data_IF_534276644838
#
_entry.id   IF_534276644838
#
_cell.length_a   1.000
_cell.length_b   1.000
_cell.length_c   1.000
_cell.angle_alpha   90.00
_cell.angle_beta   90.00
_cell.angle_gamma   90.00
#
_symmetry.space_group_name_H-M   'P 1'
#
loop_
_entity.id
_entity.type
_entity.pdbx_description
1 polymer ?
#
# COMPACT_ATOMS: atom_id res chain seq x y z
N UNK A 1 -2.52 -12.09 -4.55
CA UNK A 1 -3.67 -10.96 -4.93
C UNK A 1 -3.09 -9.67 -4.41
N UNK A 2 -2.80 -8.73 -4.25
CA UNK A 2 -2.28 -7.25 -3.19
C UNK A 2 -3.73 -6.51 -2.82
N UNK A 3 -4.11 -6.45 -2.11
CA UNK A 3 -5.18 -5.70 -1.01
C UNK A 3 -4.42 -4.20 -0.51
N UNK A 4 -5.28 -3.25 -0.36
CA UNK A 4 -4.97 -1.92 -0.26
C UNK A 4 -5.04 -2.22 1.25
N UNK A 5 -5.18 -2.99 2.07
CA UNK A 5 -5.23 -3.22 3.57
C UNK A 5 -4.51 -4.15 4.26
N UNK A 6 -3.66 -4.22 5.23
CA UNK A 6 -2.99 -5.69 5.72
C UNK A 6 -3.54 -6.63 5.79
N UNK A 7 -3.22 -7.93 5.31
CA UNK A 7 -3.88 -9.17 5.06
C UNK A 7 -3.19 -9.65 6.80
N UNK A 8 -1.72 -9.29 6.95
CA UNK A 8 -1.93 -9.61 8.29
C UNK A 8 -0.15 -9.02 8.81
N UNK A 9 -0.18 -9.31 9.78
CA UNK A 9 0.75 -8.22 10.64
C UNK A 9 1.36 -8.77 12.04
N UNK A 10 2.84 -8.89 12.31
CA UNK A 10 3.69 -9.41 12.93
C UNK A 10 4.46 -8.05 13.54
N UNK A 11 4.27 -8.65 14.84
CA UNK A 11 5.51 -7.27 16.01
C UNK A 11 6.26 -7.71 16.83
N UNK A 12 7.17 -6.91 16.90
CA UNK A 12 8.37 -7.80 18.04
C UNK A 12 8.75 -6.26 18.81
N UNK A 13 8.72 -6.20 19.81
CA UNK A 13 9.59 -5.10 20.73
C UNK A 13 9.69 -5.36 22.38
N UNK A 14 10.61 -4.50 22.85
CA UNK A 14 11.27 -4.78 23.77
C UNK A 14 11.95 -3.50 24.62
N UNK A 15 12.00 -3.05 25.31
CA UNK A 15 12.61 -1.84 26.25
C UNK A 15 14.31 -2.57 26.15
N UNK A 16 15.03 -1.30 25.55
CA UNK A 16 16.53 -1.52 25.86
C UNK A 16 17.14 -0.30 25.69
N UNK A 17 17.71 0.11 27.20
CA UNK A 17 18.66 1.50 27.49
C UNK A 17 19.78 1.06 26.96
N UNK A 18 20.59 0.71 25.91
CA UNK A 18 21.76 0.08 25.63
C UNK A 18 22.59 1.33 24.93
N UNK A 19 21.48 2.46 24.10
CA UNK A 19 21.87 3.36 23.34
C UNK A 19 20.47 4.50 22.85
N UNK A 20 20.58 5.22 22.50
CA UNK A 20 19.83 6.23 21.80
C UNK A 20 19.03 5.76 21.20
N UNK A 21 17.72 6.49 20.75
CA UNK A 21 16.37 6.05 19.87
C UNK A 21 16.59 5.77 18.60
N UNK A 22 17.96 6.66 17.95
CA UNK A 22 18.39 6.82 16.39
C UNK A 22 19.42 5.52 16.62
N UNK A 23 20.37 4.80 17.30
CA UNK A 23 21.11 4.20 17.04
C UNK A 23 19.84 2.98 17.09
N UNK A 24 19.13 2.75 18.53
CA UNK A 24 18.32 1.54 18.29
C UNK A 24 17.47 1.45 17.26
N UNK A 25 16.43 1.82 16.55
CA UNK A 25 15.84 2.13 15.71
C UNK A 25 16.33 1.51 14.35
N UNK A 26 17.09 2.30 13.83
CA UNK A 26 18.09 1.73 12.81
C UNK A 26 18.96 0.24 12.77
N UNK A 27 19.59 0.32 14.14
CA UNK A 27 19.59 -1.28 14.73
C UNK A 27 18.79 -2.65 14.28
N UNK A 28 17.79 -1.99 14.62
CA UNK A 28 16.78 -3.14 14.74
C UNK A 28 16.18 -2.98 13.23
N UNK A 29 16.09 -2.11 12.19
CA UNK A 29 15.75 -2.45 11.27
C UNK A 29 16.51 -2.93 10.33
N UNK A 30 17.57 -2.89 10.35
CA UNK A 30 18.79 -3.61 9.50
C UNK A 30 19.21 -4.52 9.70
N UNK A 31 18.75 -5.13 11.18
CA UNK A 31 18.99 -6.58 11.69
C UNK A 31 17.85 -7.35 10.77
N UNK A 32 16.75 -6.58 11.00
CA UNK A 32 15.72 -7.05 10.34
C UNK A 32 15.54 -7.15 8.81
N UNK A 33 15.88 -6.34 8.22
CA UNK A 33 16.07 -6.14 6.78
C UNK A 33 16.74 -7.18 6.28
N UNK A 34 18.29 -7.87 6.94
CA UNK A 34 19.15 -8.57 6.77
C UNK A 34 18.67 -10.31 6.68
N UNK A 35 17.72 -10.07 7.82
CA UNK A 35 16.86 -11.33 8.36
C UNK A 35 16.40 -11.54 6.98
N UNK A 36 15.32 -10.84 5.87
CA UNK A 36 14.34 -10.47 5.19
C UNK A 36 15.02 -10.75 3.82
N UNK A 37 16.15 -10.40 3.49
CA UNK A 37 17.20 -10.79 2.44
C UNK A 37 17.65 -12.02 2.42
N UNK A 38 18.26 -12.36 3.48
CA UNK A 38 18.56 -13.84 3.20
C UNK A 38 17.44 -15.14 3.26
N UNK A 39 16.00 -14.44 3.31
CA UNK A 39 14.87 -15.39 2.69
C UNK A 39 14.77 -14.74 1.48
N UNK A 40 15.00 -13.89 0.84
CA UNK A 40 14.57 -13.67 -0.25
C UNK A 40 13.71 -12.36 -0.39
N UNK A 41 13.31 -11.99 0.50
CA UNK A 41 12.36 -10.83 0.74
C UNK A 41 13.38 -9.62 0.48
N UNK A 42 13.96 -9.54 0.07
CA UNK A 42 14.45 -7.66 0.04
C UNK A 42 15.31 -7.57 -1.09
N UNK A 43 15.97 -7.57 -2.03
CA UNK A 43 17.03 -7.01 -3.05
C UNK A 43 18.73 -7.07 -1.92
N UNK A 44 19.66 -7.03 -2.63
CA UNK A 44 20.56 -6.71 -2.18
C UNK A 44 20.89 -4.83 -1.40
N UNK A 45 20.34 -4.06 -1.83
CA UNK A 45 20.14 -3.22 -1.64
C UNK A 45 18.17 -2.62 -1.45
N UNK A 46 18.11 -1.98 -0.48
CA UNK A 46 16.96 -1.50 -0.14
C UNK A 46 16.88 0.48 -0.31
N UNK A 47 15.63 0.98 -0.26
CA UNK A 47 15.18 2.88 0.36
C UNK A 47 14.88 1.98 1.41
N UNK A 48 15.56 2.50 2.91
CA UNK A 48 15.32 2.92 4.20
C UNK A 48 14.54 4.47 4.37
N UNK A 49 13.47 4.59 4.29
CA UNK A 49 12.87 5.88 4.73
C UNK A 49 13.02 6.00 6.13
N UNK A 50 13.58 7.11 6.61
CA UNK A 50 13.80 7.32 8.09
C UNK A 50 13.31 8.88 8.23
N UNK A 51 12.95 8.69 9.58
CA UNK A 51 12.17 10.19 10.22
C UNK A 51 12.24 9.80 11.26
N UNK A 52 13.20 11.53 12.05
CA UNK A 52 12.88 11.51 13.33
C UNK A 52 12.62 12.84 13.85
N UNK A 53 11.56 12.65 14.74
CA UNK A 53 10.59 13.97 15.57
C UNK A 53 11.03 14.78 16.19
N UNK A 54 10.61 15.70 16.55
CA UNK A 54 11.38 16.78 17.92
C UNK A 54 10.53 16.26 19.27
N UNK A 55 11.08 15.95 19.90
CA UNK A 55 10.21 16.12 21.28
C UNK A 55 9.62 16.95 21.29
N UNK A 56 8.32 16.55 21.99
CA UNK A 56 7.23 17.36 22.22
C UNK A 56 6.40 18.18 21.04
N UNK A 57 6.86 17.77 20.00
CA UNK A 57 6.25 18.73 18.63
C UNK A 57 6.48 17.28 17.53
N UNK A 58 5.30 16.59 17.77
CA UNK A 58 4.94 15.65 16.43
C UNK A 58 4.90 15.68 15.21
N UNK A 59 4.54 17.21 14.82
CA UNK A 59 4.87 17.69 13.59
C UNK A 59 6.01 18.37 12.95
N UNK A 60 6.90 18.24 13.93
CA UNK A 60 8.66 18.78 13.15
C UNK A 60 9.38 17.68 13.31
N UNK A 61 9.93 17.96 12.49
CA UNK A 61 10.95 16.72 12.01
C UNK A 61 12.49 17.08 12.20
N UNK A 62 13.08 16.55 12.98
CA UNK A 62 14.66 17.08 13.12
C UNK A 62 15.46 16.06 11.57
N UNK A 63 14.89 14.94 11.13
CA UNK A 63 15.22 14.59 10.02
C UNK A 63 14.66 13.99 9.65
N UNK A 64 14.44 13.70 7.88
CA UNK A 64 12.98 12.79 6.94
C UNK A 64 13.73 12.25 5.59
N UNK A 65 13.92 11.65 5.32
CA UNK A 65 14.40 11.20 4.34
C UNK A 65 14.89 9.79 3.69
N UNK A 66 15.00 9.52 2.14
CA UNK A 66 15.45 8.29 1.95
C UNK A 66 17.07 7.48 2.16
N UNK A 67 17.20 6.36 2.74
CA UNK A 67 18.49 5.96 2.72
C UNK A 67 19.03 5.17 2.24
N UNK A 68 19.43 4.74 0.98
CA UNK A 68 20.05 3.28 0.15
C UNK A 68 21.17 2.48 1.29
N UNK A 69 20.42 1.34 1.76
CA UNK A 69 20.95 0.45 2.38
C UNK A 69 21.16 -1.12 1.62
N UNK A 70 22.38 -1.34 1.74
CA UNK A 70 22.65 -2.96 1.36
C UNK A 70 22.28 -3.54 2.71
N UNK A 71 21.63 -4.74 2.20
CA UNK A 71 21.15 -5.68 2.60
C UNK A 71 21.87 -7.21 3.16
N UNK A 72 23.21 -7.40 2.64
CA UNK A 72 23.99 -7.99 2.76
C UNK A 72 24.35 -8.46 4.16
N UNK A 73 24.54 -9.70 4.66
CA UNK A 73 25.16 -10.22 5.99
C UNK A 73 26.51 -9.99 6.20
N UNK A 74 27.57 -9.46 5.38
CA UNK A 74 29.12 -9.14 5.45
C UNK A 74 29.50 -7.64 6.14
N UNK A 75 28.44 -7.00 6.57
CA UNK A 75 28.98 -5.44 7.28
C UNK A 75 27.99 -5.15 8.36
N UNK A 76 26.87 -5.67 9.11
CA UNK A 76 26.18 -4.87 9.76
C UNK A 76 26.58 -3.93 10.63
N UNK A 77 27.80 -4.24 11.08
CA UNK A 77 28.00 -2.80 11.83
C UNK A 77 28.83 -1.21 11.14
N UNK A 78 29.25 -1.74 10.28
CA UNK A 78 29.44 -0.59 9.34
C UNK A 78 28.64 -0.24 8.62
N UNK A 79 27.13 -1.13 8.28
CA UNK A 79 26.24 -0.46 7.19
C UNK A 79 25.55 0.63 8.57
N UNK A 80 24.82 0.36 9.99
CA UNK A 80 24.96 0.97 10.82
C UNK A 80 25.06 1.94 11.03
N UNK A 81 26.78 2.19 11.47
CA UNK A 81 27.41 2.99 11.93
C UNK A 81 27.13 4.04 10.50
N UNK A 82 27.33 3.66 8.80
CA UNK A 82 26.80 4.91 8.13
C UNK A 82 25.81 5.63 7.91
N UNK A 83 24.78 4.86 8.09
CA UNK A 83 23.47 5.64 8.17
C UNK A 83 23.32 6.55 9.34
N UNK A 84 23.74 6.14 10.86
CA UNK A 84 23.54 6.49 11.72
C UNK A 84 24.39 8.01 11.71
N UNK A 85 25.46 7.86 11.40
CA UNK A 85 26.27 9.35 11.11
C UNK A 85 25.40 9.60 9.59
N UNK A 86 25.04 9.43 8.56
CA UNK A 86 24.25 10.44 7.58
C UNK A 86 23.16 10.99 8.62
N UNK A 87 22.23 10.48 9.04
CA UNK A 87 21.09 10.47 9.61
C UNK A 87 22.07 11.91 10.77
N UNK A 88 22.67 12.01 11.38
CA UNK A 88 22.78 12.93 12.40
C UNK A 88 23.65 13.69 11.88
N UNK A 89 24.11 13.38 10.73
CA UNK A 89 24.62 14.75 9.98
C UNK A 89 23.88 15.87 8.92
N UNK A 90 23.08 14.77 8.54
CA UNK A 90 22.20 15.55 8.12
C UNK A 90 20.22 16.55 8.78
N UNK A 91 20.59 15.96 10.63
CA UNK A 91 19.42 16.11 11.38
C UNK A 91 20.01 17.68 11.91
N UNK A 92 18.88 17.91 12.21
CA UNK A 92 18.51 19.79 12.64
C UNK A 92 18.54 19.60 14.04
N UNK A 93 19.18 20.71 14.94
CA UNK A 93 19.60 20.75 15.98
C UNK A 93 18.10 20.84 17.03
N UNK A 94 18.13 19.81 18.07
CA UNK A 94 16.72 19.46 18.17
C UNK A 94 16.89 18.11 19.56
N UNK A 95 16.30 18.38 20.12
CA UNK A 95 16.27 17.22 21.19
C UNK A 95 15.45 15.48 20.37
N UNK A 96 15.70 14.87 20.15
CA UNK A 96 15.28 13.49 19.45
C UNK A 96 14.09 12.97 20.65
N UNK A 97 12.61 13.05 19.84
CA UNK A 97 11.56 12.54 20.46
C UNK A 97 11.70 11.02 20.35
N UNK A 98 10.52 11.32 18.50
CA UNK A 98 10.41 9.59 18.33
C UNK A 98 10.91 9.33 16.80
N UNK A 99 12.05 8.19 16.77
CA UNK A 99 12.31 7.71 15.44
C UNK A 99 11.83 6.50 14.71
N UNK A 100 11.15 6.81 13.94
CA UNK A 100 10.28 5.60 12.56
C UNK A 100 11.44 5.61 11.62
N UNK A 101 11.90 3.94 11.12
CA UNK A 101 12.42 3.82 9.94
C UNK A 101 11.45 2.79 9.08
N UNK A 102 11.39 2.84 8.01
CA UNK A 102 10.63 2.09 6.97
C UNK A 102 10.95 1.61 5.67
N UNK A 103 10.67 0.80 5.06
CA UNK A 103 11.09 -0.37 4.06
C UNK A 103 10.00 -0.94 3.10
N UNK A 104 10.18 -0.82 1.81
CA UNK A 104 8.85 -1.68 1.33
C UNK A 104 9.54 -2.98 0.46
N UNK A 105 10.11 -4.51 1.10
CA UNK A 105 10.13 -5.37 0.67
C UNK A 105 9.68 -6.25 -0.63
N UNK A 106 10.70 -6.51 -1.54
CA UNK A 106 10.29 -7.14 -2.29
C UNK A 106 11.18 -8.26 -2.70
N UNK A 107 10.38 -9.41 -3.56
CA UNK A 107 10.76 -10.43 -3.94
C UNK A 107 10.57 -11.88 -4.54
N UNK A 108 11.76 -12.78 -4.98
CA UNK A 108 10.92 -13.63 -5.83
C UNK A 108 10.06 -14.48 -4.62
N UNK A 109 8.43 -14.62 -5.22
CA UNK A 109 7.59 -15.25 -4.62
C UNK A 109 7.07 -16.64 -6.38
N UNK A 110 6.40 -17.74 -5.54
CA UNK A 110 6.08 -18.44 -6.11
C UNK A 110 4.26 -18.05 -6.21
N UNK A 111 4.21 -18.08 -7.45
CA UNK A 111 2.81 -17.74 -8.24
C UNK A 111 2.20 -18.70 -8.65
N UNK A 112 0.65 -19.09 -9.18
CA UNK A 112 0.08 -20.07 -9.81
C UNK A 112 0.77 -20.26 -11.14
N UNK A 113 1.70 -19.19 -11.51
CA UNK A 113 2.44 -19.11 -12.99
C UNK A 113 4.13 -19.49 -13.00
N UNK A 114 4.44 -19.64 -11.82
CA UNK A 114 5.76 -19.52 -11.76
C UNK A 114 6.25 -19.07 -10.83
N UNK A 115 7.89 -18.99 -10.50
CA UNK A 115 8.52 -17.92 -10.07
C UNK A 115 8.24 -16.61 -10.14
N UNK A 116 7.71 -15.43 -9.64
CA UNK A 116 7.51 -14.37 -10.07
C UNK A 116 8.35 -13.29 -9.19
N UNK A 117 8.46 -11.65 -9.15
CA UNK A 117 8.90 -10.89 -8.76
C UNK A 117 7.69 -10.24 -7.77
N UNK A 118 7.35 -10.53 -6.59
CA UNK A 118 6.76 -9.27 -5.97
C UNK A 118 7.14 -8.08 -5.61
N UNK A 119 6.98 -7.13 -5.36
CA UNK A 119 7.21 -5.63 -5.36
C UNK A 119 6.34 -5.27 -4.61
N UNK A 120 5.50 -5.79 -3.92
CA UNK A 120 5.10 -5.21 -1.99
C UNK A 120 4.59 -6.07 -1.34
N UNK A 121 5.78 -7.11 -0.93
CA UNK A 121 5.39 -8.35 -0.28
C UNK A 121 5.19 -8.32 1.35
N UNK A 122 6.37 -7.22 1.42
CA UNK A 122 5.83 -6.78 2.93
C UNK A 122 5.99 -5.16 2.70
N UNK A 123 5.48 -4.75 4.14
CA UNK A 123 5.82 -2.97 4.65
C UNK A 123 7.05 -3.46 6.05
N UNK A 124 7.94 -3.49 6.01
CA UNK A 124 9.02 -3.57 7.31
C UNK A 124 8.69 -1.85 7.70
N UNK A 125 8.48 -1.68 9.40
CA UNK A 125 8.15 -1.12 9.89
C UNK A 125 9.75 -1.33 10.98
N UNK A 126 10.20 0.03 11.65
CA UNK A 126 10.41 0.11 13.06
C UNK A 126 10.27 1.35 13.89
N UNK A 127 10.26 1.46 15.02
CA UNK A 127 9.76 2.76 15.54
C UNK A 127 10.85 2.48 16.91
N UNK A 128 11.55 3.61 17.32
CA UNK A 128 11.89 3.78 18.83
C UNK A 128 11.25 4.72 19.05
N UNK A 129 11.07 4.86 20.89
CA UNK A 129 10.92 6.17 21.25
C UNK A 129 10.88 5.61 23.13
N UNK A 130 11.63 6.46 23.77
CA UNK A 130 11.10 6.55 25.32
C UNK A 130 11.84 5.06 25.61
N UNK A 131 13.17 4.45 25.22
CA UNK A 131 13.64 3.24 25.28
C UNK A 131 12.99 2.61 25.00
N UNK A 132 11.80 2.16 24.68
CA UNK A 132 11.45 1.00 23.73
C UNK A 132 11.96 1.15 22.30
N UNK A 133 11.71 0.05 21.65
CA UNK A 133 11.60 -0.38 20.31
C UNK A 133 10.76 -1.12 19.82
N UNK A 134 10.20 -0.61 18.70
CA UNK A 134 9.36 -1.83 17.79
C UNK A 134 9.95 -1.77 16.54
N UNK A 135 9.41 -3.32 16.10
CA UNK A 135 9.50 -3.62 14.74
C UNK A 135 8.22 -4.48 14.17
N UNK A 136 7.71 -4.42 13.22
CA UNK A 136 6.76 -4.72 12.29
C UNK A 136 7.03 -5.08 11.02
N UNK A 137 6.49 -6.11 10.98
CA UNK A 137 6.41 -6.82 9.39
C UNK A 137 4.74 -6.73 8.91
N UNK A 138 4.84 -6.34 7.56
CA UNK A 138 3.17 -6.25 7.60
C UNK A 138 3.26 -6.90 5.82
N UNK A 139 2.02 -7.50 5.84
CA UNK A 139 2.02 -8.38 4.47
C UNK A 139 0.76 -7.60 3.64
N UNK A 140 0.55 -7.70 2.20
CA UNK A 140 -0.46 -7.04 1.68
C UNK A 140 -1.28 -8.20 1.16
N UNK A 141 -0.20 -8.98 0.69
CA UNK A 141 -0.49 -10.49 -0.25
C UNK A 141 -0.61 -11.93 0.54
N UNK A 142 -1.64 -12.29 -0.26
CA UNK A 142 -2.35 -13.91 -0.18
C UNK A 142 -1.56 -15.06 -0.46
N UNK A 143 -0.38 -14.80 -1.15
CA UNK A 143 0.62 -15.97 -1.49
C UNK A 143 1.11 -16.59 -0.26
N UNK A 144 0.66 -16.26 1.28
CA UNK A 144 0.84 -17.12 2.27
C UNK A 144 -0.03 -18.05 2.65
N UNK A 145 -0.89 -17.70 2.20
CA UNK A 145 -2.26 -18.33 2.20
C UNK A 145 -2.86 -19.76 1.94
N UNK A 146 -3.09 -21.06 2.62
CA UNK A 146 -3.67 -22.11 1.61
C UNK A 146 -4.70 -21.57 0.83
N UNK A 147 -6.09 -20.38 0.71
CA UNK A 147 -6.64 -20.04 0.00
C UNK A 147 -6.45 -18.54 -0.25
N UNK A 148 -6.64 -18.13 -1.63
CA UNK A 148 -6.68 -16.67 -2.04
C UNK A 148 -7.65 -15.87 -1.54
N UNK A 149 -7.56 -14.65 -1.32
CA UNK A 149 -8.70 -13.94 -1.01
C UNK A 149 -10.07 -13.21 -1.42
N UNK A 150 -10.42 -14.45 -2.66
CA UNK A 150 -11.58 -14.78 -3.39
C UNK A 150 -11.95 -16.14 -2.53
N UNK A 151 -11.41 -17.00 -1.98
CA UNK A 151 -11.26 -17.98 -1.18
C UNK A 151 -11.34 -19.36 -2.47
N UNK A 152 -10.60 -19.04 -3.44
CA UNK A 152 -9.94 -20.18 -4.27
C UNK A 152 -8.67 -21.05 -3.40
N UNK A 153 -8.29 -22.49 -3.61
CA UNK A 153 -7.66 -23.34 -2.86
C UNK A 153 -6.40 -22.90 -4.01
N UNK A 154 -4.80 -22.95 -3.44
CA UNK A 154 -3.72 -22.30 -3.80
C UNK A 154 -2.54 -22.98 -3.47
N UNK A 155 -2.66 -24.44 -3.03
CA UNK A 155 -1.79 -25.43 -2.18
C UNK A 155 -1.03 -25.49 -2.45
N UNK A 156 -0.08 -25.50 -3.96
CA UNK A 156 1.03 -25.18 -4.38
C UNK A 156 1.87 -23.89 -4.20
N UNK A 157 0.95 -22.99 -4.17
CA UNK A 157 1.81 -21.60 -3.45
C UNK A 157 1.74 -21.42 -2.45
N UNK A 158 1.12 -21.80 -1.69
CA UNK A 158 1.53 -22.07 -0.46
C UNK A 158 2.38 -22.76 0.12
N UNK A 159 2.12 -24.22 -0.47
CA UNK A 159 3.77 -25.01 0.26
C UNK A 159 5.06 -24.96 -0.52
N UNK A 160 5.29 -23.43 -1.53
CA UNK A 160 6.47 -23.09 -1.46
C UNK A 160 6.83 -21.67 -0.58
N UNK A 161 5.73 -20.84 -0.53
CA UNK A 161 6.08 -19.32 0.31
C UNK A 161 5.56 -19.84 1.57
N UNK A 162 5.01 -20.46 2.12
CA UNK A 162 4.48 -20.76 3.34
C UNK A 162 5.60 -21.08 4.97
N UNK A 163 6.50 -22.34 4.27
CA UNK A 163 7.47 -22.51 5.02
C UNK A 163 8.55 -21.41 5.00
N UNK A 164 8.72 -20.45 4.03
CA UNK A 164 9.87 -19.53 4.03
C UNK A 164 9.37 -18.25 4.88
N UNK A 165 8.21 -18.22 4.89
CA UNK A 165 7.64 -17.25 5.82
C UNK A 165 7.84 -17.59 6.97
N UNK A 166 7.26 -18.62 7.54
CA UNK A 166 8.11 -18.79 8.82
C UNK A 166 9.01 -19.29 9.30
N UNK A 167 10.04 -19.77 8.49
CA UNK A 167 11.61 -19.73 8.63
C UNK A 167 11.81 -17.87 9.01
N UNK A 168 11.60 -17.30 8.01
CA UNK A 168 11.76 -15.84 8.32
C UNK A 168 11.15 -14.95 9.85
N UNK A 169 10.09 -15.63 10.30
CA UNK A 169 9.33 -14.41 11.14
C UNK A 169 10.53 -15.50 12.71
N UNK A 170 10.50 -16.96 12.65
CA UNK A 170 11.43 -17.19 13.30
C UNK A 170 13.03 -16.98 13.52
N UNK A 171 13.41 -16.66 12.17
CA UNK A 171 14.57 -16.05 12.88
C UNK A 171 14.59 -14.32 12.79
N UNK A 172 13.58 -13.95 12.80
CA UNK A 172 13.07 -12.25 13.19
C UNK A 172 13.11 -12.43 14.50
N UNK A 173 12.35 -13.13 14.97
CA UNK A 173 11.98 -13.27 16.61
C UNK A 173 13.40 -13.56 17.07
N UNK A 174 14.68 -14.48 16.77
CA UNK A 174 15.58 -14.72 17.22
C UNK A 174 16.79 -13.48 17.02
N UNK A 175 16.99 -12.57 15.77
CA UNK A 175 17.80 -11.53 15.91
C UNK A 175 16.91 -10.28 16.32
N UNK A 176 15.75 -10.02 16.62
CA UNK A 176 15.31 -9.23 17.45
C UNK A 176 15.47 -9.33 18.75
N UNK A 177 15.64 -10.51 19.27
CA UNK A 177 15.27 -10.87 20.60
C UNK A 177 13.89 -10.88 21.29
N UNK A 178 13.20 -10.76 20.70
CA UNK A 178 11.31 -10.63 21.31
C UNK A 178 10.92 -11.68 20.18
N UNK A 179 10.25 -12.48 21.25
CA UNK A 179 8.99 -13.63 20.66
C UNK A 179 8.06 -13.01 19.79
N UNK A 180 7.64 -13.31 18.71
CA UNK A 180 7.06 -12.92 17.65
C UNK A 180 5.50 -12.32 17.81
N UNK A 181 4.87 -11.56 18.23
CA UNK A 181 3.57 -11.59 18.12
C UNK A 181 2.62 -10.60 17.13
N UNK A 182 1.55 -11.80 17.08
CA UNK A 182 0.73 -11.66 15.84
C UNK A 182 0.04 -10.85 16.37
N UNK A 183 -0.34 -9.60 15.13
CA UNK A 183 -1.40 -8.66 15.65
C UNK A 183 -2.45 -9.15 15.43
N UNK A 184 -3.88 -8.43 15.97
CA UNK A 184 -5.20 -8.72 15.92
C UNK A 184 -5.79 -9.12 14.53
N UNK A 185 -6.67 -10.49 14.29
CA UNK A 185 -7.20 -11.16 12.67
C UNK A 185 -7.99 -9.95 12.61
N UNK A 186 -7.05 -9.49 11.25
CA UNK A 186 -7.54 -8.76 9.91
C UNK A 186 -9.19 -9.21 9.56
N UNK A 187 -9.34 -8.27 8.34
CA UNK A 187 -10.64 -8.91 7.75
C UNK A 187 -10.75 -9.86 6.42
N UNK A 188 -9.12 -9.98 6.50
CA UNK A 188 -8.57 -11.49 5.33
C UNK A 188 -8.22 -12.34 5.83
N UNK A 189 -7.67 -12.53 6.96
CA UNK A 189 -6.80 -13.49 7.51
C UNK A 189 -6.17 -13.22 9.21
N UNK A 190 -5.98 -14.34 9.96
CA UNK A 190 -5.64 -14.29 11.18
C UNK A 190 -4.21 -14.65 10.89
N UNK A 191 -3.25 -13.73 11.41
CA UNK A 191 -1.89 -13.76 11.92
C UNK A 191 -1.59 -14.77 13.00
N UNK A 192 -0.76 -15.82 12.56
CA UNK A 192 -0.06 -17.00 13.80
C UNK A 192 1.53 -16.39 13.92
N UNK A 193 2.07 -17.11 14.81
CA UNK A 193 3.31 -17.24 15.16
C UNK A 193 4.17 -17.15 14.04
N UNK A 194 3.73 -18.69 13.22
CA UNK A 194 4.49 -19.03 12.08
C UNK A 194 4.30 -18.47 10.49
N UNK A 195 2.67 -17.61 10.76
CA UNK A 195 2.28 -17.26 9.26
C UNK A 195 1.00 -16.44 9.22
N UNK A 196 0.14 -16.93 8.45
CA UNK A 196 -1.26 -16.90 8.61
C UNK A 196 -2.33 -17.31 8.19
N UNK A 197 -3.30 -17.78 8.33
CA UNK A 197 -4.72 -18.42 8.50
C UNK A 197 -5.35 -17.97 7.71
N UNK A 198 -6.38 -18.36 6.70
CA UNK A 198 -7.92 -17.79 5.98
C UNK A 198 -8.57 -18.33 7.28
N UNK A 199 -9.70 -17.44 7.30
CA UNK A 199 -10.96 -17.57 7.93
C UNK A 199 -11.98 -18.92 6.86
N UNK A 200 -12.39 -20.25 7.54
CA UNK A 200 -12.87 -21.20 7.13
C UNK A 200 -14.41 -21.21 7.72
N UNK A 201 -15.31 -21.50 6.89
CA UNK A 201 -16.81 -22.40 7.60
C UNK A 201 -16.42 -23.58 8.46
N UNK A 202 -17.40 -23.98 8.64
CA UNK A 202 -17.40 -25.20 9.63
C UNK A 202 -17.44 -26.29 8.37
N UNK A 203 -17.96 -26.14 7.05
CA UNK A 203 -17.33 -26.83 6.01
C UNK A 203 -15.62 -27.22 5.37
N UNK A 204 -14.87 -25.97 6.45
CA UNK A 204 -13.95 -25.81 5.92
C UNK A 204 -13.17 -24.80 4.52
N UNK A 205 -14.19 -24.17 4.18
CA UNK A 205 -14.42 -23.45 2.99
C UNK A 205 -14.13 -22.07 3.33
N UNK A 206 -12.74 -21.17 2.43
CA UNK A 206 -12.66 -19.94 2.74
C UNK A 206 -13.98 -19.13 2.19
N UNK A 207 -14.15 -18.43 2.69
CA UNK A 207 -15.17 -16.92 1.93
C UNK A 207 -14.01 -16.04 1.39
N UNK A 208 -14.95 -15.38 0.48
CA UNK A 208 -14.57 -14.34 -0.54
C UNK A 208 -14.52 -13.00 0.67
N UNK A 209 -13.28 -13.14 0.96
CA UNK A 209 -12.91 -11.61 2.05
C UNK A 209 -12.78 -10.72 0.62
N UNK A 210 -12.38 -10.74 -0.14
CA UNK A 210 -11.96 -9.73 -1.37
C UNK A 210 -13.19 -9.01 -1.62
N UNK A 211 -14.03 -9.53 -2.34
CA UNK A 211 -15.38 -8.72 -2.64
C UNK A 211 -16.12 -8.46 -1.49
N UNK A 212 -16.15 -8.74 -0.41
CA UNK A 212 -16.58 -8.75 1.10
C UNK A 212 -16.42 -7.25 1.42
N UNK A 213 -15.13 -7.15 1.17
CA UNK A 213 -14.24 -6.04 1.83
C UNK A 213 -13.32 -5.36 1.37
N UNK A 214 -12.44 -5.77 0.25
CA UNK A 214 -11.73 -5.14 -0.56
C UNK A 214 -12.53 -4.00 -1.66
N UNK A 215 -12.90 -4.94 -2.42
CA UNK A 215 -14.17 -4.33 -3.53
C UNK A 215 -14.70 -3.12 -3.19
N UNK A 216 -15.78 -3.00 -1.75
CA UNK A 216 -16.10 -1.82 -1.45
C UNK A 216 -15.39 -0.71 -1.02
N UNK A 217 -14.27 -1.18 -0.14
CA UNK A 217 -13.17 -0.26 0.19
C UNK A 217 -12.07 0.53 -0.95
N UNK A 218 -12.04 -0.28 -1.76
CA UNK A 218 -11.87 0.07 -3.16
C UNK A 218 -12.44 1.37 -3.98
N UNK A 219 -13.44 1.00 -4.61
CA UNK A 219 -14.70 1.96 -4.56
C UNK A 219 -15.23 2.73 -3.86
N UNK A 220 -14.70 3.02 -2.92
CA UNK A 220 -14.70 3.98 -1.37
C UNK A 220 -14.34 5.50 -2.23
N UNK A 221 -13.08 5.53 -2.45
CA UNK A 221 -12.38 6.24 -3.39
C UNK A 221 -12.40 6.88 -4.14
N UNK A 222 -13.83 6.45 -4.65
CA UNK A 222 -14.44 7.17 -6.06
C UNK A 222 -15.45 8.01 -5.47
N UNK A 223 -16.00 7.60 -4.27
CA UNK A 223 -17.33 8.26 -4.05
C UNK A 223 -17.05 9.39 -2.77
N UNK A 224 -15.93 9.23 -2.06
CA UNK A 224 -15.76 10.18 -1.32
C UNK A 224 -14.17 10.99 -1.42
N UNK A 225 -14.05 12.16 -1.09
CA UNK A 225 -12.58 13.04 -0.82
C UNK A 225 -11.66 12.56 -0.09
N UNK A 226 -10.83 12.29 -0.40
CA UNK A 226 -9.41 12.52 0.91
C UNK A 226 -9.65 13.35 2.17
N UNK A 227 -9.57 13.24 3.25
CA UNK A 227 -9.40 14.35 4.53
C UNK A 227 -10.37 14.78 4.75
N UNK A 228 -10.46 15.91 5.66
CA UNK A 228 -11.52 16.61 6.37
C UNK A 228 -10.79 18.05 5.87
N UNK A 229 -12.35 18.33 5.26
CA UNK A 229 -12.28 19.81 4.92
C UNK A 229 -12.21 20.33 3.71
N UNK A 230 -12.25 19.25 2.58
CA UNK A 230 -12.55 19.63 1.19
C UNK A 230 -11.99 20.43 0.21
N UNK A 231 -11.05 20.26 -0.24
CA UNK A 231 -9.62 20.62 -1.03
C UNK A 231 -9.78 19.84 -2.74
N UNK A 232 -10.80 20.32 -3.40
CA UNK A 232 -11.15 19.82 -4.62
C UNK A 232 -12.99 19.65 -5.17
N UNK A 233 -12.58 18.63 -6.26
CA UNK A 233 -14.00 18.38 -6.94
C UNK A 233 -14.63 17.47 -6.03
N UNK A 234 -16.30 17.69 -5.41
CA UNK A 234 -17.32 16.69 -5.06
C UNK A 234 -17.50 15.43 -5.80
N UNK A 235 -17.14 14.45 -4.94
CA UNK A 235 -17.13 12.73 -5.61
C UNK A 235 -18.65 12.46 -6.36
N UNK A 236 -20.10 13.29 -5.44
CA UNK A 236 -20.86 12.65 -5.95
C UNK A 236 -21.55 14.25 -6.25
N UNK A 237 -22.70 13.89 -7.41
CA UNK A 237 -23.24 15.06 -7.78
C UNK A 237 -25.05 13.98 -7.89
N UNK A 238 -26.11 15.02 -7.52
CA UNK A 238 -27.71 14.37 -7.86
C UNK A 238 -27.76 15.17 -8.62
N UNK A 239 -27.55 16.11 -9.65
CA UNK A 239 -27.91 16.51 -11.06
C UNK A 239 -27.49 15.41 -11.91
N UNK A 240 -27.71 15.95 -12.97
CA UNK A 240 -26.64 15.20 -14.42
C UNK A 240 -25.39 15.78 -14.25
N UNK A 241 -24.88 14.60 -15.13
CA UNK A 241 -23.49 14.57 -15.01
C UNK A 241 -23.09 14.61 -16.61
N UNK A 242 -22.21 15.26 -16.95
CA UNK A 242 -20.89 14.87 -18.45
C UNK A 242 -20.45 14.13 -18.07
N UNK A 243 -20.11 12.91 -19.23
CA UNK A 243 -19.12 11.81 -18.89
C UNK A 243 -19.20 11.40 -20.32
N UNK A 244 -17.80 11.01 -20.41
CA UNK A 244 -17.04 10.12 -21.56
C UNK A 244 -16.22 8.66 -21.47
N UNK A 245 -16.29 7.58 -22.05
CA UNK A 245 -15.89 6.48 -21.53
C UNK A 245 -13.97 6.55 -21.69
N UNK A 246 -13.33 6.02 -20.86
CA UNK A 246 -12.39 5.50 -20.73
C UNK A 246 -11.65 4.22 -21.04
N UNK A 247 -11.00 4.12 -22.22
CA UNK A 247 -10.59 2.71 -22.49
C UNK A 247 -9.38 2.43 -22.80
N UNK A 248 -8.62 1.22 -22.55
CA UNK A 248 -7.51 1.00 -23.33
C UNK A 248 -7.59 0.13 -24.43
N UNK A 249 -6.35 -0.84 -25.05
CA UNK A 249 -6.41 -1.84 -25.87
C UNK A 249 -7.21 -3.20 -25.34
N UNK A 250 -7.54 -2.99 -24.34
CA UNK A 250 -8.01 -4.24 -23.60
C UNK A 250 -9.65 -3.99 -23.42
N UNK A 251 -10.06 -3.19 -23.48
CA UNK A 251 -11.52 -2.74 -23.62
C UNK A 251 -11.94 -1.39 -22.64
N UNK A 252 -13.09 -1.22 -22.15
CA UNK A 252 -13.79 -0.14 -21.53
C UNK A 252 -12.93 -0.33 -19.67
N UNK A 253 -12.39 0.67 -19.11
CA UNK A 253 -11.73 0.60 -18.26
C UNK A 253 -13.15 1.79 -16.80
N UNK A 254 -14.00 2.21 -17.62
CA UNK A 254 -14.40 3.42 -16.86
C UNK A 254 -15.05 4.71 -18.01
N UNK A 255 -15.58 5.69 -16.78
CA UNK A 255 -16.16 6.53 -16.98
C UNK A 255 -15.40 7.99 -16.05
N UNK A 256 -14.79 8.74 -16.97
CA UNK A 256 -14.70 10.49 -16.16
C UNK A 256 -16.33 11.16 -16.51
N UNK A 257 -16.29 11.48 -15.66
CA UNK A 257 -17.62 12.25 -15.00
C UNK A 257 -17.30 13.64 -14.58
N UNK A 258 -18.15 14.64 -15.19
CA UNK A 258 -18.38 16.20 -14.38
C UNK A 258 -19.30 16.56 -14.15
N UNK A 259 -19.55 17.90 -12.97
CA UNK A 259 -20.62 18.71 -12.73
C UNK A 259 -20.42 19.79 -12.43
N UNK A 260 -20.66 21.16 -13.10
CA UNK A 260 -20.03 22.25 -12.87
C UNK A 260 -21.33 22.75 -11.85
N UNK A 261 -22.61 22.02 -12.27
CA UNK A 261 -23.78 22.65 -10.59
C UNK A 261 -23.21 22.25 -9.42
N UNK A 262 -23.00 21.28 -9.25
CA UNK A 262 -22.47 20.82 -8.24
C UNK A 262 -20.97 20.76 -7.82
N UNK A 263 -19.87 21.18 -8.39
CA UNK A 263 -18.52 21.33 -8.50
C UNK A 263 -17.79 19.76 -7.94
N UNK A 264 -18.51 19.12 -8.61
CA UNK A 264 -18.14 17.79 -8.89
C UNK A 264 -17.59 17.11 -10.15
N UNK A 265 -16.21 16.07 -10.02
CA UNK A 265 -16.35 15.10 -10.56
C UNK A 265 -15.54 14.10 -10.42
N UNK A 266 -15.61 13.12 -10.99
CA UNK A 266 -14.82 11.74 -10.27
C UNK A 266 -14.79 10.97 -11.78
N UNK A 267 -13.69 9.49 -11.26
CA UNK A 267 -13.70 8.46 -12.11
C UNK A 267 -15.13 7.11 -11.60
N UNK A 268 -16.02 6.75 -12.78
CA UNK A 268 -16.86 5.71 -12.41
C UNK A 268 -16.22 4.57 -12.99
N UNK A 269 -15.50 3.53 -12.67
CA UNK A 269 -14.95 2.14 -13.03
C UNK A 269 -15.57 1.11 -13.58
N UNK A 270 -15.63 0.50 -14.20
CA UNK A 270 -16.57 -0.83 -14.80
C UNK A 270 -16.37 -1.79 -13.58
N UNK A 271 -15.07 -1.96 -12.98
CA UNK A 271 -15.30 -2.92 -11.89
C UNK A 271 -13.73 -2.60 -11.16
N UNK A 272 -13.93 -2.66 -9.42
CA UNK A 272 -12.32 -2.18 -8.75
C UNK A 272 -11.95 -4.06 -8.44
N UNK A 273 -12.61 -4.63 -9.06
CA UNK A 273 -12.14 -6.26 -8.53
C UNK A 273 -11.03 -6.59 -9.05
N UNK A 274 -10.92 -5.72 -10.39
CA UNK A 274 -9.73 -5.89 -11.72
C UNK A 274 -8.70 -4.29 -11.09
N UNK A 275 -7.46 -4.98 -11.03
CA UNK A 275 -6.25 -4.20 -10.31
C UNK A 275 -6.02 -3.80 -11.40
N UNK A 276 -6.02 -3.47 -12.88
CA UNK A 276 -5.76 -2.57 -13.17
C UNK A 276 -7.08 -1.44 -13.54
N UNK A 277 -8.16 -1.82 -13.71
CA UNK A 277 -9.27 -1.18 -13.66
C UNK A 277 -9.06 0.04 -12.50
N UNK A 278 -8.93 -0.58 -11.43
CA UNK A 278 -8.66 0.37 -10.20
C UNK A 278 -7.43 1.22 -9.72
N UNK A 279 -6.50 0.43 -10.85
CA UNK A 279 -5.33 1.51 -10.79
C UNK A 279 -5.25 2.83 -11.95
N UNK A 280 -6.04 2.62 -12.77
CA UNK A 280 -6.13 3.54 -13.86
C UNK A 280 -7.24 4.59 -13.54
N UNK A 281 -8.25 4.22 -12.08
CA UNK A 281 -9.30 4.94 -11.70
C UNK A 281 -8.41 6.22 -11.12
N UNK A 282 -7.24 6.25 -10.12
CA UNK A 282 -6.65 6.56 -9.66
C UNK A 282 -6.09 7.60 -9.96
N UNK A 283 -4.91 6.71 -11.01
CA UNK A 283 -4.70 8.23 -12.21
C UNK A 283 -5.33 9.15 -12.41
N UNK A 284 -6.99 8.55 -13.11
CA UNK A 284 -7.55 10.09 -13.48
C UNK A 284 -8.23 11.10 -12.29
N UNK A 285 -8.00 10.25 -10.68
CA UNK A 285 -8.37 11.14 -10.00
C UNK A 285 -7.33 12.05 -9.80
N UNK A 286 -6.39 11.80 -9.71
CA UNK A 286 -5.49 12.40 -9.68
C UNK A 286 -5.10 13.59 -10.64
N UNK A 287 -5.06 13.30 -11.80
CA UNK A 287 -5.58 14.26 -13.09
C UNK A 287 -6.72 15.23 -12.78
N UNK A 288 -7.96 14.80 -12.10
CA UNK A 288 -8.88 15.95 -11.56
C UNK A 288 -8.42 16.89 -10.52
N UNK A 289 -8.05 15.96 -9.93
CA UNK A 289 -7.28 16.87 -8.44
C UNK A 289 -6.29 17.87 -9.05
N UNK A 290 -5.27 17.77 -9.70
CA UNK A 290 -4.15 18.88 -10.69
C UNK A 290 -5.13 19.87 -11.57
N UNK A 291 -5.91 19.40 -12.19
CA UNK A 291 -7.08 20.59 -12.64
C UNK A 291 -7.73 21.10 -11.83
N UNK A 292 -8.18 20.66 -10.75
CA UNK A 292 -8.77 21.69 -9.37
C UNK A 292 -7.78 22.38 -9.11
N UNK A 293 -6.25 22.16 -8.56
CA UNK A 293 -5.44 22.72 -8.46
C UNK A 293 -5.09 23.87 -9.15
N UNK A 294 -5.38 23.83 -10.54
CA UNK A 294 -5.24 25.12 -11.14
C UNK A 294 -6.68 25.69 -11.43
N UNK A 295 -7.78 25.71 -10.45
CA UNK A 295 -8.91 26.47 -11.30
C UNK A 295 -9.82 26.41 -11.92
N UNK A 296 -9.56 25.55 -12.64
CA UNK A 296 -10.81 24.73 -14.05
C UNK A 296 -11.94 24.07 -13.34
N UNK A 297 -12.85 24.73 -13.65
CA UNK A 297 -14.60 24.05 -13.25
C UNK A 297 -14.38 22.53 -13.90
N UNK A 298 -14.93 21.33 -13.10
CA UNK A 298 -15.60 20.13 -13.73
C UNK A 298 -15.35 20.22 -15.35
N UNK A 299 -16.03 20.72 -15.67
CA UNK A 299 -16.68 20.61 -16.98
C UNK A 299 -15.40 20.67 -17.75
N UNK A 300 -14.66 22.10 -17.65
CA UNK A 300 -13.44 22.25 -18.44
C UNK A 300 -12.48 21.39 -17.95
N UNK A 301 -12.01 20.52 -17.13
CA UNK A 301 -11.22 19.94 -16.78
C UNK A 301 -11.74 18.43 -17.61
N UNK A 302 -12.78 18.21 -17.78
CA UNK A 302 -13.27 17.15 -18.41
C UNK A 302 -12.67 17.16 -19.67
N UNK A 303 -13.09 18.57 -20.51
CA UNK A 303 -12.60 18.37 -21.95
C UNK A 303 -11.30 18.72 -21.90
N UNK A 304 -10.59 19.12 -21.32
CA UNK A 304 -8.97 19.16 -21.28
C UNK A 304 -8.58 17.77 -21.23
N UNK A 305 -8.97 16.62 -19.87
CA UNK A 305 -8.56 15.55 -19.87
C UNK A 305 -8.84 14.91 -21.11
N UNK A 306 -9.88 14.72 -21.81
CA UNK A 306 -10.87 14.37 -22.71
C UNK A 306 -9.64 14.23 -24.11
N UNK A 307 -9.10 15.08 -24.40
CA UNK A 307 -8.03 15.54 -25.45
C UNK A 307 -6.47 14.46 -24.90
N UNK A 308 -6.12 14.19 -23.54
CA UNK A 308 -4.96 13.39 -23.14
C UNK A 308 -5.04 12.02 -24.35
N UNK A 309 -3.77 11.65 -24.77
CA UNK A 309 -2.88 10.79 -25.39
C UNK A 309 -3.28 9.25 -24.28
N UNK A 310 -2.94 8.42 -24.84
CA UNK A 310 -2.91 7.16 -23.52
C UNK A 310 -1.16 7.39 -23.39
N UNK A 311 -1.19 7.76 -21.89
CA UNK A 311 -0.05 7.99 -21.43
C UNK A 311 -0.02 7.12 -19.89
N UNK A 312 1.13 6.47 -20.39
CA UNK A 312 1.38 5.11 -19.13
C UNK A 312 0.35 4.11 -18.74
N UNK A 313 -0.40 3.96 -20.04
CA UNK A 313 -1.48 2.94 -19.90
C UNK A 313 -2.66 3.17 -19.15
N UNK A 314 -2.82 4.37 -18.84
CA UNK A 314 -4.45 4.95 -18.19
C UNK A 314 -5.15 5.02 -18.66
N UNK A 315 -4.70 4.20 -20.02
CA UNK A 315 -6.60 4.56 -20.73
C UNK A 315 -6.35 5.70 -21.53
N UNK A 316 -7.20 5.68 -22.61
CA UNK A 316 -7.73 7.16 -22.76
C UNK A 316 -8.81 7.62 -23.32
N UNK A 317 -9.66 8.66 -23.74
CA UNK A 317 -10.97 8.95 -24.03
C UNK A 317 -10.91 9.00 -25.68
N UNK A 318 -11.66 8.22 -26.46
CA UNK A 318 -11.49 8.15 -27.74
C UNK A 318 -12.20 9.82 -28.37
N UNK A 319 -11.56 10.74 -28.93
CA UNK A 319 -11.69 11.83 -29.32
C UNK A 319 -12.60 12.04 -30.38
N UNK A 320 -13.17 10.74 -31.19
CA UNK A 320 -14.04 10.75 -31.50
C UNK A 320 -16.05 10.67 -31.05
N UNK A 321 -15.66 10.35 -29.51
CA UNK A 321 -16.95 10.45 -29.02
C UNK A 321 -17.12 11.19 -28.42
N UNK A 322 -18.58 12.12 -28.54
CA UNK A 322 -19.14 12.95 -27.65
C UNK A 322 -19.63 13.10 -26.14
N UNK A 323 -19.18 13.86 -25.20
CA UNK A 323 -19.62 13.93 -24.01
C UNK A 323 -20.92 13.19 -23.82
N UNK A 324 -21.38 12.49 -23.24
CA UNK A 324 -22.72 12.24 -22.50
C UNK A 324 -23.12 12.77 -21.22
N UNK A 325 -24.47 12.91 -21.40
CA UNK A 325 -25.16 13.11 -19.90
C UNK A 325 -26.47 12.04 -19.23
N UNK A 326 -26.11 11.88 -18.13
CA UNK A 326 -26.97 11.04 -17.46
C UNK A 326 -26.85 11.30 -15.74
N UNK A 327 -27.48 11.41 -15.35
CA UNK A 327 -27.79 11.27 -13.43
C UNK A 327 -26.82 9.99 -13.33
N UNK A 328 -25.76 10.82 -12.50
CA UNK A 328 -25.00 9.45 -11.78
C UNK A 328 -25.59 8.39 -11.37
N UNK A 329 -26.46 8.50 -10.62
CA UNK A 329 -26.99 6.82 -10.20
C UNK A 329 -27.01 5.87 -11.30
N UNK A 330 -28.08 6.18 -12.21
CA UNK A 330 -27.89 5.94 -13.77
C UNK A 330 -26.40 5.47 -14.50
N UNK A 331 -25.43 6.40 -14.48
CA UNK A 331 -24.00 5.92 -14.89
C UNK A 331 -23.87 4.45 -14.21
N UNK A 332 -24.08 4.67 -12.66
CA UNK A 332 -23.34 3.91 -11.71
C UNK A 332 -23.95 2.41 -11.71
N UNK A 333 -25.38 2.67 -12.07
CA UNK A 333 -25.50 1.15 -12.76
C UNK A 333 -25.52 0.40 -13.86
N UNK A 334 -25.21 1.00 -15.11
CA UNK A 334 -24.91 0.88 -16.05
C UNK A 334 -22.86 0.33 -16.40
N UNK A 335 -22.75 0.64 -15.22
CA UNK A 335 -20.83 0.25 -14.80
C UNK A 335 -20.92 -0.96 -14.04
N UNK A 336 -22.00 -1.07 -12.70
CA UNK A 336 -22.34 -2.35 -12.21
C UNK A 336 -22.88 -3.97 -12.97
N UNK A 337 -23.19 -3.72 -14.12
CA UNK A 337 -23.97 -4.91 -14.37
C UNK A 337 -25.44 -5.05 -13.90
N UNK A 338 -25.93 -4.61 -13.49
CA UNK A 338 -26.94 -4.72 -13.02
C UNK A 338 -28.14 -3.76 -14.08
#
# INVERSE_FOLDING_TARGET
MIATTPVARWAWGRDDDSSDDVTRCLRDALAALSVLARHRFVPSAVDLRVSVREAGKSNNYLYRGDIAVPTDAGGHGQALARVVDRVRAAMSAGEVGAVDASATCKGPVATGHGEEQGEDLFLLGASAFAGFVSVDLTTFTDVWLPFDLKGRPQPEVHAANGPRLAAALRELAEVLGSETDPDDPTYFARPTEDGAENFLDAEGRASDVWRSFEVPRRYDVFLHAPGFGHIGYARTAKAEVRYVPVRSEHGLLGYVWASDEENAASFEPVTVDDDVVYRVGLVWLERLEAAHARGLSPVEALEELSRLQDERGAGRVETSEPPRTSRLDVLRKVTSGD
#
